data_IF_218122803044
#
_entry.id   IF_218122803044
#
_cell.length_a   1.000
_cell.length_b   1.000
_cell.length_c   1.000
_cell.angle_alpha   90.00
_cell.angle_beta   90.00
_cell.angle_gamma   90.00
#
_symmetry.space_group_name_H-M   'P 1'
#
loop_
_entity.id
_entity.type
_entity.pdbx_description
1 polymer ?
#
# COMPACT_ATOMS: atom_id res chain seq x y z
N UNK A 1 -13.97 10.33 -36.36
CA UNK A 1 -13.36 8.93 -36.51
C UNK A 1 -12.99 8.17 -35.10
N UNK A 2 -13.17 8.80 -33.72
CA UNK A 2 -13.11 8.73 -32.62
C UNK A 2 -13.89 7.73 -31.74
N UNK A 3 -14.65 6.76 -32.46
CA UNK A 3 -16.02 6.22 -31.71
C UNK A 3 -15.75 4.91 -31.75
N UNK A 4 -14.68 4.21 -31.77
CA UNK A 4 -14.78 2.86 -32.48
C UNK A 4 -13.21 1.96 -31.53
N UNK A 5 -12.98 2.36 -30.60
CA UNK A 5 -12.05 1.64 -29.75
C UNK A 5 -12.25 0.91 -28.45
N UNK A 6 -13.36 1.20 -27.77
CA UNK A 6 -14.04 0.43 -26.38
C UNK A 6 -15.28 -0.20 -26.97
N UNK A 7 -14.69 -1.20 -27.32
CA UNK A 7 -16.07 -2.49 -27.45
C UNK A 7 -16.72 -2.51 -25.80
N UNK A 8 -17.82 -2.09 -25.05
CA UNK A 8 -18.41 -2.26 -23.99
C UNK A 8 -17.49 -3.32 -23.62
N UNK A 9 -16.47 -3.34 -22.23
CA UNK A 9 -16.29 -4.44 -21.91
C UNK A 9 -17.60 -5.12 -20.67
N UNK A 10 -17.31 -6.36 -21.23
CA UNK A 10 -18.10 -6.70 -20.20
C UNK A 10 -18.11 -7.04 -18.54
N UNK A 11 -19.62 -6.82 -18.03
CA UNK A 11 -20.03 -6.76 -16.56
C UNK A 11 -18.58 -7.11 -15.75
N UNK A 12 -18.27 -8.24 -16.11
CA UNK A 12 -17.03 -9.23 -15.58
C UNK A 12 -15.62 -8.73 -16.11
N UNK A 13 -15.40 -8.33 -16.99
CA UNK A 13 -14.13 -7.37 -17.18
C UNK A 13 -14.28 -6.18 -16.26
N UNK A 14 -15.36 -5.42 -16.25
CA UNK A 14 -14.98 -4.00 -15.42
C UNK A 14 -14.71 -4.70 -13.69
N UNK A 15 -15.82 -5.27 -13.58
CA UNK A 15 -15.52 -6.00 -12.28
C UNK A 15 -14.15 -6.54 -11.43
N UNK A 16 -13.56 -7.02 -12.44
CA UNK A 16 -12.14 -7.75 -12.39
C UNK A 16 -10.95 -6.78 -12.73
N UNK A 17 -11.33 -5.33 -13.47
CA UNK A 17 -10.31 -4.38 -13.56
C UNK A 17 -10.61 -3.42 -12.06
N UNK A 18 -11.55 -3.46 -11.63
CA UNK A 18 -11.73 -2.89 -10.44
C UNK A 18 -11.07 -3.35 -9.01
N UNK A 19 -11.02 -5.08 -9.29
CA UNK A 19 -10.53 -6.00 -8.21
C UNK A 19 -9.52 -5.58 -7.88
N UNK A 20 -8.16 -5.95 -9.69
CA UNK A 20 -7.19 -5.86 -9.98
C UNK A 20 -6.68 -4.35 -9.21
N UNK A 21 -7.62 -3.47 -9.24
CA UNK A 21 -6.60 -2.08 -9.38
C UNK A 21 -7.03 -1.70 -7.59
N UNK A 22 -7.96 -2.57 -7.17
CA UNK A 22 -7.93 -2.26 -5.51
C UNK A 22 -6.73 -3.59 -5.10
N UNK A 23 -6.59 -4.21 -5.72
CA UNK A 23 -5.45 -5.07 -4.89
C UNK A 23 -3.70 -4.88 -5.50
N UNK A 24 -3.81 -3.70 -6.36
CA UNK A 24 -2.73 -3.28 -7.18
C UNK A 24 -2.37 -2.11 -5.95
N UNK A 25 -3.51 -1.29 -5.34
CA UNK A 25 -3.64 -0.40 -3.99
C UNK A 25 -2.63 -0.93 -3.08
N UNK A 26 -3.77 -2.33 -2.51
CA UNK A 26 -3.13 -2.56 -1.46
C UNK A 26 -1.36 -3.17 -1.41
N UNK A 27 -0.92 -3.92 -2.59
CA UNK A 27 -0.29 -4.59 -2.56
C UNK A 27 0.94 -3.53 -2.77
N UNK A 28 1.01 -2.16 -3.56
CA UNK A 28 1.95 -1.07 -3.30
C UNK A 28 2.34 -0.48 -2.35
N UNK A 29 1.20 -0.31 -1.07
CA UNK A 29 1.10 -0.03 0.20
C UNK A 29 1.84 -0.57 1.08
N UNK A 30 1.28 -2.46 0.66
CA UNK A 30 2.42 -2.97 1.56
C UNK A 30 4.05 -2.99 1.18
N UNK A 31 4.51 -3.06 0.20
CA UNK A 31 5.92 -2.62 -0.63
C UNK A 31 6.50 -1.35 -0.16
N UNK A 32 5.42 -0.37 0.00
CA UNK A 32 6.21 0.73 0.42
C UNK A 32 6.37 0.85 2.20
N UNK A 33 5.81 0.06 2.98
CA UNK A 33 5.54 -0.13 4.02
C UNK A 33 6.35 -1.11 4.55
N UNK A 34 6.94 -1.97 3.77
CA UNK A 34 8.16 -3.08 4.09
C UNK A 34 9.39 -2.30 3.66
N UNK A 35 9.44 -1.62 2.51
CA UNK A 35 10.58 -0.64 2.23
C UNK A 35 11.20 0.29 3.54
N UNK A 36 10.07 0.96 4.10
CA UNK A 36 10.14 1.76 5.05
C UNK A 36 10.99 1.23 6.05
N UNK A 37 10.28 0.12 6.75
CA UNK A 37 10.48 -0.85 7.96
C UNK A 37 11.64 -1.64 8.21
N UNK A 38 12.46 -1.56 6.69
CA UNK A 38 13.81 -2.05 6.68
C UNK A 38 14.69 -1.22 6.75
N UNK A 39 14.33 0.46 6.18
CA UNK A 39 15.13 1.39 6.16
C UNK A 39 15.28 2.12 7.99
N UNK A 40 14.01 1.81 8.55
CA UNK A 40 14.20 2.51 9.88
C UNK A 40 14.95 1.64 10.56
N UNK A 41 14.83 -0.02 10.89
CA UNK A 41 15.67 -0.49 11.43
C UNK A 41 16.76 -0.39 11.32
N UNK A 42 17.29 -0.56 9.92
CA UNK A 42 19.05 -0.15 10.05
C UNK A 42 19.62 1.26 10.09
N UNK A 43 18.34 2.25 10.46
CA UNK A 43 18.67 3.82 11.19
C UNK A 43 18.97 3.48 12.81
N UNK A 44 18.20 2.82 13.18
CA UNK A 44 18.06 2.57 14.75
C UNK A 44 19.28 1.75 14.92
N UNK A 45 19.60 0.90 14.22
CA UNK A 45 21.06 -0.07 14.99
C UNK A 45 21.93 0.81 14.94
N UNK A 46 21.93 1.90 13.82
CA UNK A 46 22.98 2.74 13.64
C UNK A 46 23.17 4.09 14.81
N UNK A 47 21.93 4.20 14.76
CA UNK A 47 21.74 5.34 16.25
C UNK A 47 22.21 4.72 17.54
N UNK A 48 22.11 3.15 17.93
CA UNK A 48 22.40 2.86 18.72
C UNK A 48 24.05 2.14 18.90
N UNK A 49 24.58 2.11 17.68
CA UNK A 49 26.33 2.14 17.49
C UNK A 49 26.84 3.32 17.73
N UNK A 50 26.07 4.56 17.37
CA UNK A 50 27.02 5.42 17.46
C UNK A 50 26.63 6.38 18.99
N UNK A 51 25.40 5.76 19.56
CA UNK A 51 25.07 5.75 21.00
C UNK A 51 26.58 5.43 21.76
N UNK A 52 26.93 4.16 21.38
CA UNK A 52 27.71 3.17 22.24
C UNK A 52 29.09 3.72 22.29
N UNK A 53 29.56 4.55 21.14
CA UNK A 53 30.28 5.25 21.39
C UNK A 53 30.97 6.28 21.88
N UNK A 54 29.74 7.30 22.41
CA UNK A 54 29.45 8.02 23.24
C UNK A 54 29.67 7.66 24.47
N UNK A 55 29.38 6.40 24.91
CA UNK A 55 29.74 6.05 26.47
C UNK A 55 31.42 5.81 26.14
N UNK A 56 31.48 4.63 24.63
CA UNK A 56 33.13 4.34 24.91
C UNK A 56 34.09 5.56 24.98
N UNK A 57 33.74 6.61 24.46
CA UNK A 57 34.59 7.52 24.54
C UNK A 57 34.77 7.88 26.00
N UNK A 58 33.81 8.29 26.58
CA UNK A 58 33.69 8.58 27.82
C UNK A 58 34.42 7.73 29.35
N UNK A 59 34.34 6.35 28.40
CA UNK A 59 34.88 5.15 29.49
C UNK A 59 36.06 5.05 29.57
N UNK A 60 36.95 5.80 28.22
CA UNK A 60 38.37 5.49 27.21
C UNK A 60 38.70 6.58 28.81
N UNK A 61 38.31 8.00 28.50
CA UNK A 61 38.28 8.73 29.08
C UNK A 61 38.73 8.84 30.68
N UNK A 62 37.50 8.18 31.02
CA UNK A 62 37.58 7.87 32.84
C UNK A 62 38.43 6.75 33.06
N UNK A 63 39.39 6.09 32.13
CA UNK A 63 40.14 4.97 32.14
C UNK A 63 41.80 5.62 32.10
N UNK A 64 41.96 6.86 31.64
CA UNK A 64 43.26 7.85 31.79
C UNK A 64 43.81 7.75 33.07
N UNK A 65 45.11 7.69 33.08
CA UNK A 65 45.65 6.73 32.19
C UNK A 65 46.00 5.27 32.00
N UNK A 66 45.69 5.28 30.43
CA UNK A 66 45.37 3.76 29.97
C UNK A 66 46.60 2.90 29.86
N UNK A 67 46.16 1.42 30.64
CA UNK A 67 46.96 0.52 30.39
C UNK A 67 46.96 -0.39 29.09
N UNK A 68 48.01 -1.47 29.23
CA UNK A 68 47.49 -2.59 28.58
C UNK A 68 46.32 -3.47 28.79
N UNK A 69 45.49 -3.68 29.56
CA UNK A 69 44.35 -3.62 29.63
C UNK A 69 43.40 -3.21 29.18
N UNK A 70 43.69 -1.89 29.19
CA UNK A 70 42.35 -1.04 28.25
C UNK A 70 42.93 -1.26 26.52
N UNK A 71 43.57 -1.68 26.20
CA UNK A 71 43.59 -1.87 25.03
C UNK A 71 42.27 -2.50 24.23
N UNK A 72 41.43 -3.37 25.08
CA UNK A 72 40.52 -4.07 24.42
C UNK A 72 39.43 -2.96 23.93
N UNK A 73 39.01 -1.43 25.31
CA UNK A 73 38.53 -0.68 24.90
C UNK A 73 38.51 0.12 23.90
N UNK A 74 39.51 0.35 23.14
CA UNK A 74 40.14 1.08 22.37
C UNK A 74 40.10 -0.04 21.14
N UNK A 75 39.63 -1.22 20.81
CA UNK A 75 39.38 -2.31 20.00
C UNK A 75 38.13 -2.22 19.97
N UNK A 76 37.73 -2.51 20.67
CA UNK A 76 35.85 -2.03 21.10
C UNK A 76 35.56 -0.83 19.75
N UNK A 77 36.00 -0.01 20.68
CA UNK A 77 35.45 1.51 19.90
C UNK A 77 35.76 1.82 18.27
N UNK A 78 37.29 1.01 17.49
CA UNK A 78 37.30 0.53 16.54
C UNK A 78 36.24 0.56 15.55
N UNK A 79 36.38 -0.98 16.28
CA UNK A 79 35.28 -1.99 15.51
C UNK A 79 33.65 -1.31 15.66
N UNK A 80 33.34 -0.41 16.38
CA UNK A 80 32.06 -0.14 16.26
C UNK A 80 31.94 1.04 15.48
N UNK A 81 33.06 2.20 15.28
CA UNK A 81 33.52 3.71 14.44
C UNK A 81 33.39 3.01 13.30
N UNK A 82 33.88 1.77 13.08
CA UNK A 82 34.10 1.28 11.52
C UNK A 82 33.00 0.27 11.04
N UNK A 83 32.07 -0.14 12.01
CA UNK A 83 31.06 -1.27 12.04
C UNK A 83 30.47 -0.93 10.76
N UNK A 84 30.19 -1.77 9.61
CA UNK A 84 29.42 -1.94 8.31
C UNK A 84 28.51 -1.30 8.75
N UNK A 85 27.29 -1.48 9.48
CA UNK A 85 26.27 -0.80 10.04
C UNK A 85 25.92 0.95 9.90
N UNK A 86 27.33 1.25 10.49
CA UNK A 86 27.28 2.82 10.89
C UNK A 86 27.24 3.77 9.47
N UNK A 87 28.38 2.19 8.81
CA UNK A 87 29.04 2.91 7.16
C UNK A 87 27.65 2.95 6.32
N UNK A 88 26.94 2.04 6.39
CA UNK A 88 25.81 1.99 5.80
C UNK A 88 24.69 3.16 5.89
N UNK A 89 24.65 3.02 7.26
CA UNK A 89 23.78 4.35 7.78
C UNK A 89 24.50 5.64 7.04
N UNK A 90 25.45 5.69 6.80
CA UNK A 90 26.17 7.32 6.52
C UNK A 90 25.85 7.35 4.79
N UNK A 91 26.12 6.09 4.96
CA UNK A 91 26.06 6.39 3.41
C UNK A 91 24.35 6.59 2.64
N UNK A 92 23.52 5.81 3.19
CA UNK A 92 21.90 6.12 2.82
C UNK A 92 21.40 7.21 3.27
N UNK A 93 21.86 7.46 4.41
CA UNK A 93 21.56 9.23 5.16
C UNK A 93 22.42 10.33 4.36
N UNK A 94 23.55 10.22 3.66
CA UNK A 94 24.24 11.19 2.78
C UNK A 94 25.43 11.86 3.97
N UNK A 95 25.20 11.02 4.99
CA UNK A 95 26.84 11.34 5.94
C UNK A 95 28.04 11.10 5.99
N UNK A 96 28.17 10.43 4.76
CA UNK A 96 30.04 9.65 4.81
C UNK A 96 30.79 10.67 5.04
N UNK A 97 30.78 11.90 4.59
CA UNK A 97 31.68 12.94 5.20
C UNK A 97 31.46 13.16 6.53
N UNK A 98 30.36 12.97 7.20
CA UNK A 98 30.63 13.18 8.54
C UNK A 98 31.11 12.15 9.44
N UNK A 99 30.82 10.85 9.10
CA UNK A 99 31.20 9.89 9.59
C UNK A 99 33.07 9.18 9.31
N UNK A 100 33.25 9.80 7.93
CA UNK A 100 34.68 9.99 7.73
C UNK A 100 35.44 11.02 8.53
N UNK A 101 34.65 12.37 8.66
CA UNK A 101 35.37 12.96 9.51
C UNK A 101 35.48 12.72 11.21
N UNK A 102 34.79 11.96 11.32
CA UNK A 102 34.85 11.55 12.86
C UNK A 102 35.70 10.16 12.81
N UNK A 103 36.31 9.03 12.11
CA UNK A 103 36.95 8.64 11.81
C UNK A 103 38.32 9.21 12.11
N UNK A 104 38.30 9.76 11.00
CA UNK A 104 39.87 10.44 10.71
C UNK A 104 39.84 11.26 12.17
N UNK A 105 38.95 11.71 12.76
CA UNK A 105 39.60 12.29 14.31
C UNK A 105 39.95 11.42 14.92
N UNK A 106 39.20 10.47 14.89
CA UNK A 106 39.61 9.26 16.23
C UNK A 106 40.66 8.74 15.96
N UNK A 107 40.97 7.69 14.84
CA UNK A 107 42.40 7.62 14.28
C UNK A 107 43.60 8.73 14.39
N UNK A 108 43.21 10.08 14.18
CA UNK A 108 44.65 10.36 14.02
C UNK A 108 45.15 11.55 14.98
N UNK A 109 43.80 11.76 15.84
CA UNK A 109 43.79 12.86 17.50
C UNK A 109 43.92 12.18 18.68
N UNK A 110 42.26 11.50 18.62
CA UNK A 110 42.21 11.38 19.65
C UNK A 110 42.36 10.04 20.37
N UNK A 111 42.73 8.89 19.59
CA UNK A 111 42.97 7.49 20.05
C UNK A 111 44.40 7.80 20.31
N UNK A 112 45.37 8.31 19.53
CA UNK A 112 46.61 8.89 20.11
C UNK A 112 46.62 9.57 21.87
N UNK A 113 46.23 10.76 21.56
CA UNK A 113 46.05 11.86 22.85
C UNK A 113 45.52 11.05 23.98
N UNK A 114 44.11 9.94 23.88
CA UNK A 114 43.80 8.77 24.89
C UNK A 114 45.25 7.64 25.67
N UNK A 115 45.83 7.46 24.77
CA UNK A 115 47.29 6.63 24.68
C UNK A 115 48.40 7.12 25.39
N UNK A 116 48.60 8.59 25.22
CA UNK A 116 49.59 9.46 25.86
C UNK A 116 49.29 9.93 26.95
N UNK A 117 48.25 9.95 26.98
CA UNK A 117 47.62 11.33 28.40
C UNK A 117 48.06 10.70 29.65
N UNK A 118 48.94 11.10 30.60
CA UNK A 118 48.94 11.36 31.75
C UNK A 118 48.04 11.24 32.72
N UNK A 119 46.85 12.36 32.56
CA UNK A 119 45.63 12.84 32.99
C UNK A 119 44.95 13.08 31.82
N UNK A 120 43.27 12.53 32.67
CA UNK A 120 42.18 12.96 31.94
C UNK A 120 42.07 14.45 31.32
N UNK A 121 42.47 15.31 32.20
CA UNK A 121 42.26 16.65 31.90
C UNK A 121 42.63 17.23 30.73
N UNK A 122 44.02 16.54 30.17
CA UNK A 122 44.80 17.01 29.07
C UNK A 122 43.51 16.78 27.58
N UNK A 123 42.69 15.56 27.72
CA UNK A 123 42.01 14.84 26.71
C UNK A 123 40.96 15.60 26.71
N UNK A 124 40.19 15.71 28.00
CA UNK A 124 38.76 16.27 28.25
C UNK A 124 38.18 16.90 27.32
N UNK A 125 38.81 17.75 26.58
CA UNK A 125 38.36 18.65 25.33
C UNK A 125 38.19 17.90 24.17
N UNK A 126 39.14 17.10 23.42
CA UNK A 126 38.58 15.75 22.59
C UNK A 126 38.06 15.28 22.55
N UNK A 127 37.78 14.40 23.80
CA UNK A 127 36.48 13.52 23.83
C UNK A 127 35.37 14.01 23.51
N UNK A 128 35.07 15.94 24.47
CA UNK A 128 33.83 16.45 24.66
C UNK A 128 33.66 16.76 22.73
N UNK A 129 34.70 17.45 22.49
CA UNK A 129 34.85 17.60 20.86
C UNK A 129 34.32 15.91 20.12
N UNK A 130 35.03 15.06 20.56
CA UNK A 130 34.49 13.68 19.32
C UNK A 130 32.87 13.52 19.54
N UNK A 131 32.51 13.23 21.32
CA UNK A 131 31.37 13.30 21.24
C UNK A 131 30.14 14.51 20.67
N UNK A 132 30.47 15.61 20.47
CA UNK A 132 29.75 16.57 20.41
C UNK A 132 29.65 16.25 18.65
N UNK A 133 30.91 15.88 17.49
CA UNK A 133 30.65 15.44 16.33
C UNK A 133 29.81 13.98 16.12
N UNK A 134 29.52 12.96 17.59
CA UNK A 134 28.30 11.81 17.31
C UNK A 134 27.26 12.02 17.43
N UNK A 135 27.70 13.31 18.48
CA UNK A 135 25.42 13.58 19.13
C UNK A 135 25.15 14.20 17.26
N UNK A 136 25.64 15.14 16.38
CA UNK A 136 25.60 15.44 15.20
C UNK A 136 25.01 14.77 14.47
N UNK A 137 26.14 13.39 14.56
CA UNK A 137 25.59 12.44 13.24
C UNK A 137 24.28 11.50 13.56
N UNK A 138 24.53 11.35 14.99
CA UNK A 138 22.92 10.89 15.18
C UNK A 138 21.33 11.69 15.10
N UNK A 139 21.80 12.88 15.11
CA UNK A 139 20.77 13.81 14.83
C UNK A 139 20.22 14.19 13.67
N UNK A 140 21.66 13.75 12.43
CA UNK A 140 21.42 13.85 10.92
C UNK A 140 20.63 12.36 10.62
N UNK A 141 20.97 11.45 10.95
CA UNK A 141 20.17 10.19 11.00
C UNK A 141 19.00 10.00 11.54
N UNK A 142 18.85 10.52 12.57
CA UNK A 142 16.99 10.50 13.17
C UNK A 142 16.37 11.30 12.64
N UNK A 143 16.54 12.90 12.45
CA UNK A 143 16.12 13.65 11.17
C UNK A 143 15.57 12.96 9.75
N UNK A 144 16.88 12.19 9.37
CA UNK A 144 16.57 11.84 8.04
C UNK A 144 15.36 10.54 8.00
N UNK A 145 15.16 9.89 9.08
CA UNK A 145 14.36 8.88 9.36
C UNK A 145 13.11 9.44 9.73
N UNK A 146 12.75 10.51 10.36
CA UNK A 146 11.38 11.23 10.57
C UNK A 146 11.05 11.12 9.33
N UNK A 147 11.74 12.04 8.18
CA UNK A 147 11.47 12.96 7.14
C UNK A 147 10.85 11.38 6.23
N UNK A 148 11.72 10.40 6.35
CA UNK A 148 11.13 9.61 5.30
C UNK A 148 10.33 8.78 6.17
N UNK A 149 9.52 8.44 7.56
CA UNK A 149 8.29 8.46 7.96
C UNK A 149 6.90 9.18 7.66
N UNK A 150 7.36 10.61 7.33
CA UNK A 150 6.09 11.02 7.18
C UNK A 150 5.96 11.29 6.06
N UNK A 151 6.50 11.15 4.84
CA UNK A 151 6.38 10.64 3.55
C UNK A 151 5.92 9.60 3.45
N UNK A 152 6.34 8.78 4.23
CA UNK A 152 5.43 7.21 3.89
C UNK A 152 4.08 7.02 3.92
N UNK A 153 3.92 8.07 5.57
CA UNK A 153 2.96 8.50 6.16
C UNK A 153 1.53 8.92 5.58
N UNK A 154 2.30 10.29 4.48
CA UNK A 154 1.60 10.60 3.37
C UNK A 154 1.09 10.38 2.47
N UNK A 155 1.76 9.43 1.79
CA UNK A 155 1.87 8.44 0.56
C UNK A 155 0.30 7.26 1.30
N UNK A 156 0.10 6.70 2.34
CA UNK A 156 -0.19 5.72 2.69
C UNK A 156 -1.82 6.69 2.89
N UNK A 157 -2.04 7.85 3.56
CA UNK A 157 -3.02 8.85 3.40
C UNK A 157 -3.74 8.95 2.24
N UNK A 158 -2.88 9.50 1.15
CA UNK A 158 -3.22 9.17 -0.25
C UNK A 158 -3.53 8.26 -0.80
N UNK A 159 -2.96 6.89 -0.79
CA UNK A 159 -3.49 5.57 -1.11
C UNK A 159 -5.21 5.14 -0.34
N UNK A 160 -5.16 5.59 0.89
CA UNK A 160 -6.48 5.79 1.88
C UNK A 160 -7.94 5.94 0.96
N UNK A 161 -7.18 7.45 0.79
CA UNK A 161 -8.84 8.24 0.15
C UNK A 161 -8.83 7.78 -0.84
N UNK A 162 -7.62 6.97 -2.23
CA UNK A 162 -8.24 6.93 -2.92
C UNK A 162 -8.52 5.28 -3.10
N UNK A 163 -8.63 4.44 -2.01
CA UNK A 163 -9.11 3.42 -1.93
C UNK A 163 -10.50 3.23 -1.61
N UNK A 164 -11.16 4.54 -0.76
CA UNK A 164 -12.31 5.05 -0.05
C UNK A 164 -13.25 5.56 -1.31
N UNK A 165 -11.93 6.10 -2.15
CA UNK A 165 -13.47 7.24 -3.15
C UNK A 165 -13.06 5.32 -4.20
N UNK A 166 -12.59 4.84 -4.80
CA UNK A 166 -12.62 3.82 -5.44
C UNK A 166 -13.83 2.62 -4.67
N UNK A 167 -14.08 2.41 -3.42
CA UNK A 167 -14.85 2.14 -2.67
C UNK A 167 -16.28 2.06 -3.14
N UNK A 168 -16.46 3.62 -2.54
CA UNK A 168 -17.81 4.32 -2.67
C UNK A 168 -18.33 4.21 -4.29
N UNK A 169 -17.14 4.62 -5.37
CA UNK A 169 -17.54 4.28 -6.42
C UNK A 169 -17.81 3.18 -7.08
N UNK A 170 -17.14 1.89 -6.62
CA UNK A 170 -17.82 0.56 -7.13
C UNK A 170 -19.00 0.29 -6.04
N UNK A 171 -19.28 0.55 -5.04
CA UNK A 171 -20.72 0.10 -4.86
C UNK A 171 -22.04 0.90 -5.69
N UNK A 172 -21.68 2.39 -5.55
CA UNK A 172 -22.44 2.94 -7.01
C UNK A 172 -22.65 2.40 -8.08
N UNK A 173 -21.65 2.09 -8.55
CA UNK A 173 -21.27 1.29 -9.99
C UNK A 173 -22.07 -0.35 -9.71
N UNK A 174 -21.91 -0.97 -8.77
CA UNK A 174 -22.60 -1.99 -8.52
C UNK A 174 -24.18 -2.33 -8.45
N UNK A 175 -24.64 -1.08 -7.42
CA UNK A 175 -25.81 -0.70 -7.71
C UNK A 175 -26.67 -0.36 -9.26
N UNK A 176 -26.22 0.36 -9.70
CA UNK A 176 -26.54 0.93 -10.73
C UNK A 176 -26.63 -0.40 -11.93
N UNK A 177 -25.13 -0.71 -12.23
CA UNK A 177 -25.02 -1.61 -12.99
C UNK A 177 -25.19 -3.21 -13.07
N UNK A 178 -25.59 -3.75 -11.91
CA UNK A 178 -25.62 -4.98 -11.96
C UNK A 178 -26.85 -4.98 -10.58
N UNK A 179 -26.94 -4.66 -9.45
CA UNK A 179 -28.45 -4.96 -8.37
C UNK A 179 -29.46 -4.18 -9.49
N UNK A 180 -29.75 -3.43 -9.93
CA UNK A 180 -30.99 -2.89 -10.46
C UNK A 180 -31.92 -3.78 -11.73
N UNK A 181 -30.82 -3.69 -12.91
CA UNK A 181 -30.60 -4.85 -14.00
C UNK A 181 -31.47 -6.05 -13.45
N UNK A 182 -30.69 -6.58 -12.18
CA UNK A 182 -31.11 -7.72 -11.94
C UNK A 182 -32.28 -8.12 -11.26
N UNK A 183 -32.64 -6.99 -10.51
CA UNK A 183 -33.95 -6.61 -9.65
C UNK A 183 -35.49 -6.83 -10.85
N UNK A 184 -34.68 -6.44 -11.81
CA UNK A 184 -35.81 -6.10 -13.19
C UNK A 184 -36.01 -7.16 -13.64
N UNK A 185 -35.22 -7.48 -14.11
CA UNK A 185 -34.92 -9.27 -14.64
C UNK A 185 -35.16 -10.46 -13.71
N UNK A 186 -35.50 -10.18 -12.27
CA UNK A 186 -36.48 -11.16 -11.50
C UNK A 186 -37.41 -10.51 -11.27
N UNK A 187 -38.13 -9.61 -11.39
CA UNK A 187 -39.66 -8.92 -11.50
C UNK A 187 -40.46 -9.76 -12.93
N UNK A 188 -39.18 -9.11 -13.51
CA UNK A 188 -40.27 -10.08 -15.06
C UNK A 188 -40.16 -11.66 -15.31
N UNK A 189 -39.40 -12.44 -14.54
CA UNK A 189 -39.70 -13.56 -14.43
C UNK A 189 -40.18 -14.53 -13.49
N UNK A 190 -40.57 -13.41 -12.72
CA UNK A 190 -42.11 -13.93 -11.69
C UNK A 190 -43.49 -13.60 -12.31
N UNK A 191 -43.24 -12.28 -13.35
CA UNK A 191 -44.25 -11.77 -13.61
C UNK A 191 -44.87 -13.28 -14.74
N UNK A 192 -43.92 -13.58 -15.81
CA UNK A 192 -43.86 -15.02 -16.73
C UNK A 192 -44.32 -15.92 -15.84
N UNK A 193 -44.00 -16.49 -14.66
CA UNK A 193 -44.25 -17.65 -13.85
C UNK A 193 -45.94 -17.31 -13.59
N UNK A 194 -46.22 -16.44 -13.32
CA UNK A 194 -48.37 -15.91 -13.00
C UNK A 194 -48.90 -15.76 -14.22
N UNK A 195 -48.17 -16.02 -15.27
CA UNK A 195 -48.98 -15.49 -17.15
C UNK A 195 -48.78 -14.48 -16.96
N UNK A 196 -48.35 -13.38 -16.12
CA UNK A 196 -48.35 -12.11 -17.00
C UNK A 196 -47.52 -12.13 -17.50
N UNK A 197 -47.71 -11.88 -18.88
CA UNK A 197 -46.65 -11.37 -20.00
C UNK A 197 -46.55 -10.15 -20.52
N UNK A 198 -47.44 -9.01 -20.06
CA UNK A 198 -47.11 -7.56 -20.47
C UNK A 198 -45.79 -7.02 -19.54
N UNK A 199 -45.43 -7.86 -18.54
CA UNK A 199 -44.31 -6.53 -17.89
C UNK A 199 -42.84 -6.87 -19.00
N UNK A 200 -42.31 -6.02 -19.09
CA UNK A 200 -41.38 -5.55 -20.00
C UNK A 200 -39.32 -5.14 -19.05
N UNK A 201 -38.70 -6.32 -19.08
CA UNK A 201 -37.21 -5.39 -18.59
C UNK A 201 -36.43 -4.49 -19.60
N UNK A 202 -36.68 -3.14 -19.29
CA UNK A 202 -35.85 -2.15 -19.85
C UNK A 202 -34.17 -1.65 -19.47
N UNK A 203 -33.48 -3.20 -20.18
CA UNK A 203 -31.85 -2.98 -19.70
C UNK A 203 -31.25 -2.05 -20.83
N UNK A 204 -30.89 -0.51 -20.52
CA UNK A 204 -30.15 -0.31 -21.69
C UNK A 204 -28.97 -0.49 -21.27
N UNK A 205 -28.20 -0.80 -22.43
CA UNK A 205 -26.38 -0.90 -22.63
C UNK A 205 -26.23 -2.03 -23.91
N UNK A 206 -25.03 -2.36 -23.72
CA UNK A 206 -24.42 -3.46 -24.11
C UNK A 206 -23.73 -4.59 -23.84
N UNK A 207 -24.29 -4.57 -22.44
CA UNK A 207 -23.60 -5.47 -21.73
C UNK A 207 -24.62 -7.21 -21.62
N UNK A 208 -24.16 -7.76 -20.52
CA UNK A 208 -24.71 -8.96 -19.97
C UNK A 208 -25.93 -8.97 -19.32
N UNK A 209 -26.42 -7.99 -18.94
CA UNK A 209 -27.78 -7.66 -18.54
C UNK A 209 -28.82 -7.31 -19.16
N UNK A 210 -28.18 -6.28 -20.23
CA UNK A 210 -28.82 -5.96 -21.57
C UNK A 210 -29.32 -6.90 -22.52
N UNK A 211 -28.38 -7.92 -22.81
CA UNK A 211 -28.55 -8.92 -23.93
C UNK A 211 -29.90 -9.91 -22.94
N UNK A 212 -29.67 -10.16 -21.53
CA UNK A 212 -30.60 -11.02 -20.64
C UNK A 212 -31.93 -10.85 -21.07
N UNK A 213 -31.82 -9.20 -20.68
CA UNK A 213 -33.51 -8.33 -20.58
C UNK A 213 -34.14 -8.40 -22.06
N UNK A 214 -33.26 -8.28 -22.76
CA UNK A 214 -33.79 -8.57 -24.47
C UNK A 214 -34.26 -10.04 -24.30
N UNK A 215 -33.46 -11.05 -24.58
CA UNK A 215 -33.77 -12.59 -24.55
C UNK A 215 -35.04 -12.64 -23.56
N UNK A 216 -35.06 -12.42 -22.40
CA UNK A 216 -35.99 -12.52 -21.77
C UNK A 216 -37.49 -11.61 -22.20
N UNK A 217 -37.35 -10.30 -22.61
CA UNK A 217 -38.85 -9.97 -23.47
C UNK A 217 -38.98 -10.69 -24.83
N UNK A 218 -37.94 -10.86 -25.72
CA UNK A 218 -38.34 -11.84 -26.73
C UNK A 218 -39.50 -13.26 -26.70
N UNK A 219 -38.69 -13.84 -25.61
CA UNK A 219 -39.67 -15.05 -25.15
C UNK A 219 -41.02 -14.95 -24.19
N UNK A 220 -41.34 -13.76 -23.52
CA UNK A 220 -42.47 -13.62 -22.66
C UNK A 220 -43.00 -13.09 -24.18
N UNK A 221 -43.26 -12.65 -25.51
CA UNK A 221 -43.50 -12.23 -26.47
C UNK A 221 -44.27 -13.40 -27.37
N UNK A 222 -43.19 -14.18 -27.41
CA UNK A 222 -43.62 -15.49 -27.90
C UNK A 222 -44.39 -16.59 -26.74
N UNK A 223 -44.38 -16.34 -25.57
CA UNK A 223 -45.39 -16.87 -25.16
C UNK A 223 -46.71 -16.25 -24.55
N UNK A 224 -46.73 -14.80 -24.68
CA UNK A 224 -48.16 -14.26 -24.96
C UNK A 224 -48.95 -14.49 -26.44
N UNK A 225 -48.18 -14.65 -27.38
CA UNK A 225 -48.66 -15.33 -28.73
C UNK A 225 -49.18 -16.16 -28.16
N UNK A 226 -48.58 -17.00 -28.17
CA UNK A 226 -49.11 -18.64 -27.78
C UNK A 226 -50.28 -18.78 -27.75
N UNK A 227 -50.15 -18.26 -26.55
CA UNK A 227 -51.44 -18.44 -25.34
C UNK A 227 -52.70 -17.63 -25.90
N UNK A 228 -52.75 -16.38 -26.54
CA UNK A 228 -53.62 -15.86 -27.48
C UNK A 228 -54.53 -17.25 -28.26
N UNK A 229 -52.89 -17.17 -29.38
CA UNK A 229 -53.84 -18.27 -30.25
C UNK A 229 -54.31 -19.62 -29.63
N UNK A 230 -54.07 -19.87 -28.62
CA UNK A 230 -54.77 -21.10 -28.09
C UNK A 230 -55.54 -20.55 -27.48
N UNK A 231 -56.13 -19.67 -26.70
CA UNK A 231 -57.07 -19.16 -26.21
C UNK A 231 -58.67 -18.42 -27.06
N UNK A 232 -57.92 -18.43 -28.53
CA UNK A 232 -58.59 -17.91 -29.90
C UNK A 232 -59.20 -19.01 -30.52
N UNK A 233 -58.47 -20.28 -30.49
CA UNK A 233 -59.10 -22.07 -31.00
C UNK A 233 -59.75 -22.34 -29.63
N UNK A 234 -59.39 -22.02 -28.66
CA UNK A 234 -60.90 -22.50 -27.53
C UNK A 234 -62.17 -22.09 -27.92
N UNK A 235 -61.87 -20.52 -28.31
CA UNK A 235 -63.48 -20.05 -28.29
C UNK A 235 -63.96 -20.43 -29.23
N UNK A 236 -63.05 -20.14 -30.98
CA UNK A 236 -63.83 -20.89 -31.56
C UNK A 236 -64.82 -22.42 -31.60
N UNK A 237 -63.83 -23.63 -30.66
CA UNK A 237 -64.29 -24.47 -31.11
C UNK A 237 -65.62 -24.32 -29.62
N UNK A 238 -65.54 -23.93 -28.57
CA UNK A 238 -66.57 -23.72 -27.94
C UNK A 238 -67.65 -22.76 -28.61
N UNK A 239 -67.30 -22.35 -29.16
CA UNK A 239 -68.81 -21.32 -30.33
C UNK A 239 -69.21 -22.23 -31.26
N UNK A 240 -68.75 -23.14 -31.90
CA UNK A 240 -69.17 -24.25 -32.47
C UNK A 240 -69.85 -25.32 -32.15
N UNK A 241 -69.87 -25.49 -30.66
CA UNK A 241 -70.45 -26.62 -29.99
C UNK A 241 -71.65 -25.87 -29.79
N UNK A 242 -71.68 -24.47 -29.71
CA UNK A 242 -73.00 -23.74 -28.83
C UNK A 242 -74.23 -23.92 -30.44
N UNK A 243 -73.67 -23.37 -31.53
CA UNK A 243 -74.62 -23.66 -32.91
C UNK A 243 -74.69 -25.21 -32.88
N UNK A 244 -73.90 -26.45 -32.35
CA UNK A 244 -74.95 -27.48 -32.56
C UNK A 244 -75.77 -28.05 -31.81
N UNK A 245 -76.40 -27.30 -31.11
CA UNK A 245 -77.56 -27.10 -29.78
C UNK A 245 -78.72 -26.60 -30.38
#
# INVERSE_FOLDING_TARGET
MFKRCFSPLTLVNQLALIVMLSTAIGVAGMAVSGWLVQGVQGSAHAINKAGSLRMQSYRLLAAVPLDAKDQKLLDEMEQTAFSPELTRAAERDGQQEQLKALQDYWHNELSPGLQHAQNAYVVADDVTRFVAGLDRLVTSFDHTTELRIERVVLVHRVMAIFMALLLVFTIIWLRVRLLQPWKQLLSMARAVSQRDFTQRANISGRNEMAALGSALNNMSEELAESYAVLEQRVQEKTAGLEQKI
#
